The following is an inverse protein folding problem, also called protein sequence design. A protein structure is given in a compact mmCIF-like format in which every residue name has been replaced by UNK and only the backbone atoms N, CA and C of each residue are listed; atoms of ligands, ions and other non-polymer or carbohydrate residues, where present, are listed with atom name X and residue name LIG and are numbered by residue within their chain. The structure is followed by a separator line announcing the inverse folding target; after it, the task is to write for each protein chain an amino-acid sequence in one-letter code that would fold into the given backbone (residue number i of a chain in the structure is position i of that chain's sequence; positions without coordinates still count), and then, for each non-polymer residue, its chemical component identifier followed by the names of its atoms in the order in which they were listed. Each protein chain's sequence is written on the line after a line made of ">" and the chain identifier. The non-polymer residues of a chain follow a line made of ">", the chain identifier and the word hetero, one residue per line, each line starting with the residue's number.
data_IF_242335024974
#
_entry.id   IF_242335024974
#
_cell.length_a   1.000
_cell.length_b   1.000
_cell.length_c   1.000
_cell.angle_alpha   90.00
_cell.angle_beta   90.00
_cell.angle_gamma   90.00
#
_symmetry.space_group_name_H-M   'P 1'
#
loop_
_entity.id
_entity.type
_entity.pdbx_description
1 polymer ?
#
# COMPACT_ATOMS: atom_id res chain seq x y z
N UNK A 1 -3.79 -24.26 7.36
CA UNK A 1 -5.14 -24.02 6.94
C UNK A 1 -5.46 -22.75 6.51
N UNK A 2 -5.22 -21.39 7.86
CA UNK A 2 -4.85 -20.55 7.73
C UNK A 2 -4.64 -19.86 6.00
N UNK A 3 -2.98 -19.85 5.97
CA UNK A 3 -2.78 -19.35 4.57
C UNK A 3 -4.01 -20.02 3.35
N UNK A 4 -4.36 -20.98 3.60
CA UNK A 4 -5.00 -21.64 2.30
C UNK A 4 -6.60 -21.03 2.19
N UNK A 5 -7.31 -20.48 3.29
CA UNK A 5 -8.33 -19.72 3.50
C UNK A 5 -7.97 -18.53 3.03
N UNK A 6 -6.86 -17.32 3.40
CA UNK A 6 -6.20 -16.14 2.95
C UNK A 6 -6.32 -15.89 1.62
N UNK A 7 -5.31 -16.62 1.03
CA UNK A 7 -5.62 -17.07 -0.15
C UNK A 7 -6.73 -17.24 -1.40
N UNK A 8 -7.96 -18.11 -0.46
CA UNK A 8 -8.81 -18.36 -1.56
C UNK A 8 -9.69 -16.41 -1.03
N UNK A 9 -9.73 -15.94 -0.05
CA UNK A 9 -10.45 -14.53 -0.18
C UNK A 9 -9.82 -13.68 -1.07
N UNK A 10 -8.20 -13.70 -1.28
CA UNK A 10 -7.96 -13.04 -2.10
C UNK A 10 -8.14 -13.38 -3.63
N UNK A 11 -8.24 -14.65 -4.29
CA UNK A 11 -8.54 -15.14 -5.38
C UNK A 11 -10.27 -14.53 -6.02
N UNK A 12 -10.88 -14.85 -5.02
CA UNK A 12 -12.35 -14.67 -5.03
C UNK A 12 -12.42 -13.08 -5.27
N UNK A 13 -12.11 -12.30 -4.20
CA UNK A 13 -11.73 -10.89 -4.25
C UNK A 13 -11.19 -10.53 -6.12
N UNK A 14 -10.02 -10.77 -6.34
CA UNK A 14 -9.50 -10.86 -7.80
C UNK A 14 -10.43 -10.77 -8.88
N UNK A 15 -11.34 -11.99 -8.80
CA UNK A 15 -11.79 -12.63 -9.59
C UNK A 15 -13.20 -11.48 -9.88
N UNK A 16 -13.75 -11.17 -8.90
CA UNK A 16 -15.29 -10.42 -8.26
C UNK A 16 -14.50 -8.51 -9.24
N UNK A 17 -13.61 -8.52 -8.82
CA UNK A 17 -13.29 -7.47 -9.21
C UNK A 17 -12.94 -6.79 -11.12
N UNK A 18 -12.56 -8.24 -10.99
CA UNK A 18 -12.13 -8.08 -12.31
C UNK A 18 -13.23 -8.65 -13.81
N UNK A 19 -14.70 -9.04 -13.14
CA UNK A 19 -15.88 -9.40 -13.84
C UNK A 19 -16.40 -7.93 -13.23
N UNK A 20 -16.55 -7.40 -12.70
CA UNK A 20 -17.10 -6.11 -12.08
C UNK A 20 -16.49 -4.95 -13.06
N UNK A 21 -15.18 -4.98 -12.84
CA UNK A 21 -14.35 -3.87 -13.80
C UNK A 21 -15.25 -4.14 -15.15
N UNK A 22 -15.27 -5.15 -16.21
CA UNK A 22 -15.35 -5.26 -17.24
C UNK A 22 -17.00 -4.78 -17.83
N UNK A 23 -17.85 -5.36 -16.97
CA UNK A 23 -19.13 -4.74 -16.70
C UNK A 23 -19.68 -3.33 -16.55
N UNK A 24 -18.92 -2.70 -15.36
CA UNK A 24 -19.08 -1.42 -15.13
C UNK A 24 -18.34 -0.17 -16.23
N UNK A 25 -17.22 -0.95 -17.03
CA UNK A 25 -16.47 0.09 -17.88
C UNK A 25 -17.60 0.14 -18.97
N UNK A 26 -17.58 -1.40 -19.65
CA UNK A 26 -19.34 -1.41 -20.45
C UNK A 26 -20.10 -0.65 -20.33
N UNK A 27 -21.13 -0.89 -19.28
CA UNK A 27 -22.06 0.17 -19.38
C UNK A 27 -21.73 1.86 -18.96
N UNK A 28 -20.53 1.97 -18.26
CA UNK A 28 -20.20 3.24 -18.19
C UNK A 28 -19.57 4.05 -19.25
N UNK A 29 -18.83 3.69 -20.05
CA UNK A 29 -18.54 3.91 -21.75
C UNK A 29 -19.85 3.88 -23.04
N UNK A 30 -21.00 2.93 -22.55
CA UNK A 30 -21.76 3.14 -23.59
C UNK A 30 -23.21 4.20 -22.72
N UNK A 31 -22.85 4.61 -21.96
CA UNK A 31 -24.27 5.07 -21.16
C UNK A 31 -23.25 6.61 -21.03
N UNK A 32 -22.03 6.92 -21.00
CA UNK A 32 -21.25 8.07 -20.76
C UNK A 32 -21.42 8.72 -19.12
N UNK A 33 -21.92 7.70 -18.47
CA UNK A 33 -21.93 8.11 -17.00
C UNK A 33 -20.27 7.98 -16.49
N UNK A 34 -20.04 9.39 -16.13
CA UNK A 34 -18.62 10.05 -15.51
C UNK A 34 -18.58 9.20 -14.26
N UNK A 35 -19.82 8.98 -13.15
CA UNK A 35 -19.66 8.46 -12.03
C UNK A 35 -19.30 6.82 -12.11
N UNK A 36 -20.00 6.10 -12.79
CA UNK A 36 -19.97 4.57 -13.58
C UNK A 36 -18.76 4.18 -14.16
N UNK A 37 -17.94 5.26 -14.87
CA UNK A 37 -16.88 5.12 -15.85
C UNK A 37 -15.62 5.29 -14.30
N UNK A 38 -15.62 6.33 -13.51
CA UNK A 38 -14.83 6.76 -12.04
C UNK A 38 -15.14 5.21 -11.57
N UNK A 39 -16.31 4.78 -10.92
CA UNK A 39 -16.24 3.56 -10.18
C UNK A 39 -15.55 2.07 -10.83
N UNK A 40 -15.86 2.18 -12.40
CA UNK A 40 -14.68 1.08 -12.78
C UNK A 40 -13.54 1.38 -13.12
N UNK A 41 -12.80 2.63 -13.27
CA UNK A 41 -11.77 2.78 -12.99
C UNK A 41 -10.41 2.70 -11.14
N UNK A 42 -11.93 3.18 -9.92
CA UNK A 42 -11.67 2.32 -8.70
C UNK A 42 -11.50 0.79 -9.01
N UNK A 43 -12.48 0.24 -9.27
CA UNK A 43 -12.16 -1.28 -9.61
C UNK A 43 -11.29 -2.16 -10.55
N UNK A 44 -10.45 -1.19 -11.64
CA UNK A 44 -9.13 -1.36 -11.95
C UNK A 44 -8.15 -0.98 -10.88
N UNK A 45 -8.17 -0.21 -9.95
CA UNK A 45 -7.22 -0.07 -8.83
C UNK A 45 -7.18 -1.27 -8.47
N UNK A 46 -8.03 -1.66 -7.52
CA UNK A 46 -7.93 -2.74 -6.78
C UNK A 46 -7.34 -3.66 -7.43
N UNK A 47 -7.85 -4.01 -8.83
CA UNK A 47 -7.17 -5.56 -9.18
C UNK A 47 -5.20 -5.27 -9.58
N UNK A 48 -5.10 -3.74 -9.85
CA UNK A 48 -3.52 -3.44 -10.37
C UNK A 48 -3.08 -3.87 -8.67
N UNK A 49 -3.36 -3.06 -8.12
CA UNK A 49 -3.04 -3.70 -6.09
C UNK A 49 -3.01 -4.93 -6.41
N UNK A 50 -3.87 -5.61 -6.50
CA UNK A 50 -3.58 -7.51 -6.01
C UNK A 50 -2.76 -7.98 -7.03
N UNK A 51 -2.64 -7.43 -8.20
CA UNK A 51 -1.17 -8.16 -9.33
C UNK A 51 -0.02 -7.76 -9.07
N UNK A 52 0.19 -6.41 -8.22
CA UNK A 52 1.25 -6.21 -7.86
C UNK A 52 1.72 -6.66 -7.09
N UNK A 53 0.85 -6.55 -5.87
CA UNK A 53 1.17 -7.59 -4.68
C UNK A 53 1.87 -8.80 -5.25
N UNK A 54 0.91 -9.22 -6.26
CA UNK A 54 1.71 -10.75 -6.07
C UNK A 54 2.90 -10.72 -6.67
N UNK A 55 3.21 -9.93 -8.01
CA UNK A 55 4.19 -10.17 -8.77
C UNK A 55 5.52 -9.29 -7.78
N UNK A 56 5.37 -8.01 -7.10
CA UNK A 56 6.35 -7.67 -6.49
C UNK A 56 6.67 -8.52 -5.29
N UNK A 57 5.70 -9.67 -4.69
CA UNK A 57 6.38 -10.69 -3.76
C UNK A 57 7.17 -11.11 -4.38
N UNK A 58 6.83 -11.66 -5.16
CA UNK A 58 7.50 -12.94 -6.06
C UNK A 58 8.74 -12.41 -7.27
N UNK A 59 9.10 -11.31 -6.98
CA UNK A 59 10.27 -10.80 -7.53
C UNK A 59 10.56 -10.38 -6.05
N UNK A 60 10.28 -9.28 -5.72
CA UNK A 60 10.92 -8.87 -4.04
C UNK A 60 11.61 -10.08 -2.91
N UNK A 61 10.84 -11.45 -3.20
CA UNK A 61 11.24 -12.65 -2.77
C UNK A 61 12.54 -13.13 -3.03
N UNK A 62 13.01 -13.20 -4.60
CA UNK A 62 14.51 -13.33 -4.51
C UNK A 62 15.68 -12.71 -3.41
N UNK A 63 16.36 -13.87 -3.31
CA UNK A 63 17.68 -13.67 -2.43
C UNK A 63 18.15 -12.61 -3.23
N UNK A 64 19.57 -12.14 -2.72
CA UNK A 64 20.42 -11.47 -3.08
C UNK A 64 21.55 -12.48 -3.92
N UNK A 65 21.83 -11.30 -5.19
CA UNK A 65 22.88 -12.18 -5.92
C UNK A 65 24.26 -11.05 -5.79
N UNK A 66 24.80 -11.59 -6.88
CA UNK A 66 25.72 -11.01 -7.43
C UNK A 66 25.81 -9.32 -8.14
N UNK A 67 24.47 -8.67 -8.75
CA UNK A 67 24.03 -7.90 -9.04
C UNK A 67 23.51 -7.10 -8.24
N UNK A 68 22.22 -7.68 -7.25
CA UNK A 68 21.85 -6.81 -6.16
C UNK A 68 22.29 -7.66 -4.55
N UNK A 69 23.11 -7.00 -3.90
CA UNK A 69 23.79 -7.24 -2.65
C UNK A 69 22.76 -6.89 -1.60
N UNK A 70 21.66 -6.48 -2.00
CA UNK A 70 20.46 -6.45 -0.60
C UNK A 70 19.47 -7.19 -1.22
N UNK A 71 19.27 -8.03 -1.95
CA UNK A 71 17.97 -8.31 -2.78
C UNK A 71 17.68 -7.64 -3.50
N UNK A 72 16.03 -8.48 -4.29
CA UNK A 72 15.45 -7.72 -4.79
C UNK A 72 14.05 -6.47 -3.86
N UNK A 73 14.20 -6.50 -3.13
CA UNK A 73 12.79 -5.96 -2.52
C UNK A 73 12.51 -4.76 -2.74
N UNK A 74 13.11 -3.76 -3.19
CA UNK A 74 12.87 -2.62 -3.78
C UNK A 74 12.16 -2.65 -5.51
N UNK A 75 12.35 -3.69 -5.89
CA UNK A 75 11.03 -3.94 -6.88
C UNK A 75 9.84 -3.57 -6.47
N UNK A 76 9.16 -3.44 -5.96
CA UNK A 76 7.80 -4.08 -5.29
C UNK A 76 7.28 -2.45 -5.72
N UNK A 77 8.71 -1.78 -4.94
CA UNK A 77 7.80 -0.52 -5.25
C UNK A 77 8.23 0.61 -5.98
N UNK A 78 9.23 -0.26 -7.41
CA UNK A 78 9.44 0.58 -8.64
C UNK A 78 8.17 -0.19 -9.58
N UNK A 79 7.40 -1.10 -9.36
CA UNK A 79 6.31 -1.42 -10.03
C UNK A 79 5.10 -0.41 -9.13
N UNK A 80 4.82 -0.69 -7.54
CA UNK A 80 3.84 0.40 -7.43
C UNK A 80 3.81 1.87 -7.65
N UNK A 81 5.04 2.60 -8.02
CA UNK A 81 4.91 4.11 -8.34
C UNK A 81 4.76 3.89 -9.59
N UNK A 82 5.06 2.88 -10.58
CA UNK A 82 4.54 3.26 -12.25
C UNK A 82 3.35 3.14 -11.81
N UNK A 83 2.41 2.37 -11.17
CA UNK A 83 0.97 2.08 -11.33
C UNK A 83 0.42 3.23 -10.51
N UNK A 84 0.79 3.64 -9.88
CA UNK A 84 0.45 4.95 -8.93
C UNK A 84 0.01 6.05 -10.27
N UNK A 85 1.03 6.33 -11.10
CA UNK A 85 1.16 7.00 -11.90
C UNK A 85 0.60 7.10 -13.44
N UNK A 86 0.04 5.52 -13.37
CA UNK A 86 -1.02 5.13 -14.45
C UNK A 86 -2.78 5.46 -13.57
N UNK A 87 -2.59 5.39 -12.79
CA UNK A 87 -4.04 5.47 -11.87
C UNK A 87 -4.51 6.84 -11.52
N UNK A 88 -2.99 7.71 -11.13
CA UNK A 88 -3.34 9.12 -11.42
C UNK A 88 -3.90 10.14 -12.41
N UNK A 89 -3.18 9.75 -13.34
CA UNK A 89 -3.09 10.24 -14.75
C UNK A 89 -4.69 9.37 -15.39
N UNK A 90 -5.42 8.40 -15.14
CA UNK A 90 -6.71 8.35 -15.98
C UNK A 90 -7.75 8.72 -14.47
N UNK A 91 -7.47 8.98 -13.54
CA UNK A 91 -8.20 9.82 -12.65
C UNK A 91 -8.37 11.33 -12.68
N UNK A 92 -7.35 12.12 -13.41
CA UNK A 92 -7.11 13.46 -13.88
C UNK A 92 -7.91 13.75 -15.56
N UNK A 93 -7.85 12.17 -15.95
CA UNK A 93 -8.46 12.59 -17.56
C UNK A 93 -10.50 12.13 -17.13
N UNK A 94 -11.00 11.34 -16.04
CA UNK A 94 -12.33 11.41 -15.71
C UNK A 94 -12.64 12.79 -14.68
N UNK A 95 -11.70 13.45 -13.99
CA UNK A 95 -11.81 14.61 -13.26
C UNK A 95 -12.13 15.53 -14.30
N UNK A 96 -11.38 15.68 -15.54
CA UNK A 96 -11.51 16.52 -16.46
C UNK A 96 -12.73 16.56 -16.92
N UNK A 97 -13.45 15.40 -17.74
CA UNK A 97 -14.42 14.87 -18.53
C UNK A 97 -15.75 14.88 -17.82
N UNK A 98 -15.77 14.65 -16.32
CA UNK A 98 -16.67 15.35 -15.43
C UNK A 98 -17.39 16.58 -15.27
N UNK A 99 -15.88 17.43 -15.20
CA UNK A 99 -16.22 19.09 -15.36
C UNK A 99 -16.54 19.44 -16.65
N UNK A 100 -16.15 19.12 -17.71
CA UNK A 100 -16.65 19.34 -19.13
C UNK A 100 -17.68 19.03 -19.24
N UNK A 101 -18.19 18.09 -18.66
CA UNK A 101 -19.95 17.37 -18.78
C UNK A 101 -20.69 18.10 -17.80
N UNK A 102 -20.04 18.78 -16.56
CA UNK A 102 -20.71 19.31 -15.91
C UNK A 102 -20.96 20.91 -16.35
N UNK A 103 -20.11 21.53 -17.13
CA UNK A 103 -20.02 22.95 -17.42
C UNK A 103 -20.96 22.90 -18.66
N UNK A 104 -21.21 21.73 -19.64
CA UNK A 104 -21.37 21.86 -20.86
C UNK A 104 -23.21 21.59 -20.58
N UNK A 105 -23.69 21.26 -19.19
CA UNK A 105 -24.66 20.10 -18.76
C UNK A 105 -24.69 19.10 -20.18
N UNK A 106 -24.11 18.54 -20.38
CA UNK A 106 -24.12 17.50 -21.53
C UNK A 106 -25.01 16.50 -20.26
N UNK A 107 -26.23 15.26 -20.62
CA UNK A 107 -26.92 14.21 -20.20
C UNK A 107 -26.34 13.02 -20.62
N UNK A 108 -26.33 12.25 -19.80
CA UNK A 108 -25.73 10.97 -19.79
C UNK A 108 -26.69 10.18 -20.48
N UNK A 109 -26.97 9.01 -21.02
CA UNK A 109 -28.16 8.04 -21.44
C UNK A 109 -28.18 7.23 -20.44
N UNK A 110 -29.21 7.60 -19.66
CA UNK A 110 -29.93 6.70 -18.70
C UNK A 110 -30.26 5.21 -19.38
N UNK A 111 -29.69 4.37 -18.69
CA UNK A 111 -29.96 2.93 -19.27
C UNK A 111 -30.22 2.06 -18.11
N UNK A 112 -31.18 1.51 -17.85
CA UNK A 112 -31.50 0.77 -16.85
C UNK A 112 -30.12 -0.18 -16.38
N UNK A 113 -29.33 -0.65 -17.27
CA UNK A 113 -28.50 -1.45 -17.19
C UNK A 113 -26.93 -0.71 -16.13
N UNK A 114 -27.20 0.70 -15.83
CA UNK A 114 -26.66 1.38 -15.12
C UNK A 114 -27.09 0.69 -13.60
N UNK A 115 -27.97 0.99 -13.56
CA UNK A 115 -29.15 0.13 -11.79
C UNK A 115 -28.72 -1.44 -11.70
N UNK A 116 -28.90 -1.97 -12.95
CA UNK A 116 -28.59 -3.55 -12.78
C UNK A 116 -26.80 -3.71 -12.45
N UNK A 117 -25.76 -2.93 -12.99
CA UNK A 117 -24.43 -3.05 -12.46
C UNK A 117 -24.09 -3.08 -11.34
N UNK A 118 -25.22 -1.39 -11.02
CA UNK A 118 -24.75 -0.91 -9.46
C UNK A 118 -25.57 -2.13 -8.78
N UNK A 119 -26.43 -2.68 -8.72
CA UNK A 119 -27.56 -3.53 -7.68
C UNK A 119 -26.11 -4.73 -7.70
N UNK A 120 -26.48 -5.57 -9.29
CA UNK A 120 -25.17 -6.74 -8.70
C UNK A 120 -23.57 -6.30 -8.29
N UNK A 121 -23.12 -4.88 -7.97
CA UNK A 121 -21.31 -4.63 -7.85
C UNK A 121 -21.99 -4.67 -6.43
N UNK A 122 -22.71 -4.22 -5.49
CA UNK A 122 -23.08 -3.95 -4.13
C UNK A 122 -23.47 -5.24 -3.88
N UNK A 123 -24.55 -5.91 -4.08
CA UNK A 123 -24.72 -7.77 -3.78
C UNK A 123 -23.38 -8.71 -3.82
N UNK A 124 -22.18 -8.22 -4.64
CA UNK A 124 -20.88 -8.83 -5.19
C UNK A 124 -20.12 -8.19 -3.97
N UNK A 125 -20.36 -7.17 -3.96
CA UNK A 125 -19.01 -6.67 -2.55
C UNK A 125 -19.68 -6.74 -1.26
N UNK A 126 -20.84 -6.81 -0.87
CA UNK A 126 -21.29 -7.28 -0.03
C UNK A 126 -20.90 -8.62 0.78
N UNK A 127 -21.31 -9.43 -0.92
CA UNK A 127 -20.68 -10.81 -0.41
C UNK A 127 -19.22 -11.08 -0.19
N UNK A 128 -18.22 -10.76 -0.94
CA UNK A 128 -17.20 -10.57 -0.54
C UNK A 128 -16.46 -10.44 0.88
N UNK A 129 -17.49 -8.75 1.31
CA UNK A 129 -17.27 -7.90 2.53
C UNK A 129 -17.42 -9.45 3.88
N UNK A 130 -18.69 -9.66 3.48
CA UNK A 130 -19.47 -10.24 4.93
C UNK A 130 -18.39 -11.86 4.77
N UNK A 131 -17.68 -12.08 3.72
CA UNK A 131 -16.53 -13.61 3.49
C UNK A 131 -15.54 -13.15 4.16
N UNK A 132 -14.57 -11.95 3.50
CA UNK A 132 -13.68 -11.91 4.25
C UNK A 132 -13.84 -11.76 5.61
N UNK A 133 -14.73 -10.69 5.98
CA UNK A 133 -14.99 -10.36 7.27
C UNK A 133 -15.25 -11.14 8.39
N UNK A 134 -15.44 -12.59 8.09
CA UNK A 134 -16.23 -13.70 9.11
C UNK A 134 -14.52 -14.53 8.83
N UNK A 135 -14.07 -14.60 8.01
CA UNK A 135 -12.62 -15.02 7.87
C UNK A 135 -11.42 -14.92 8.87
N UNK A 136 -11.88 -13.26 8.84
CA UNK A 136 -10.95 -12.21 9.62
C UNK A 136 -10.89 -12.61 11.00
N UNK A 137 -12.47 -12.34 11.52
CA UNK A 137 -13.12 -12.87 12.66
C UNK A 137 -12.53 -14.00 13.61
N UNK A 138 -12.27 -15.27 12.64
CA UNK A 138 -11.99 -16.67 12.69
C UNK A 138 -9.80 -16.39 12.57
N UNK A 139 -9.65 -15.62 11.97
CA UNK A 139 -7.89 -15.87 11.60
C UNK A 139 -7.14 -14.63 11.95
N UNK A 140 -7.94 -13.34 12.37
CA UNK A 140 -7.15 -12.45 12.96
C UNK A 140 -6.03 -11.52 12.18
N UNK A 141 -6.34 -12.30 10.54
CA UNK A 141 -5.27 -11.39 9.48
C UNK A 141 -4.90 -9.80 9.53
N UNK A 142 -4.41 -9.12 9.58
CA UNK A 142 -4.42 -7.84 8.82
C UNK A 142 -4.77 -7.67 7.90
N UNK A 143 -4.35 -8.91 6.87
CA UNK A 143 -4.71 -8.71 5.16
C UNK A 143 -6.26 -8.81 4.69
N UNK A 144 -7.27 -9.83 5.80
CA UNK A 144 -8.20 -9.82 5.54
C UNK A 144 -9.06 -9.24 6.23
N UNK A 145 -8.77 -8.31 7.09
CA UNK A 145 -9.00 -6.80 7.94
C UNK A 145 -8.72 -5.78 6.33
N UNK A 146 -7.45 -5.84 5.82
CA UNK A 146 -7.70 -4.62 4.74
C UNK A 146 -9.04 -5.11 4.00
N UNK A 147 -8.35 -6.23 3.00
CA UNK A 147 -9.73 -7.01 2.03
C UNK A 147 -11.26 -6.18 2.17
N UNK A 148 -11.54 -6.87 3.75
CA UNK A 148 -12.78 -6.78 3.75
C UNK A 148 -13.28 -4.88 3.96
N UNK A 149 -12.72 -4.19 4.34
CA UNK A 149 -12.53 -2.95 4.60
C UNK A 149 -12.68 -2.33 2.63
N UNK A 150 -12.06 -2.76 2.09
CA UNK A 150 -11.86 -2.52 0.93
C UNK A 150 -13.57 -2.82 0.40
N UNK A 151 -13.53 -3.91 0.35
CA UNK A 151 -15.22 -4.31 0.00
C UNK A 151 -16.00 -2.96 0.58
N UNK A 152 -16.41 -2.84 1.42
CA UNK A 152 -16.77 -2.01 2.47
C UNK A 152 -16.93 -0.40 1.51
N UNK A 153 -15.95 -0.44 1.35
CA UNK A 153 -15.88 0.99 0.95
C UNK A 153 -16.43 0.95 -0.37
N UNK A 154 -16.15 0.06 -1.98
CA UNK A 154 -16.66 -0.28 -2.88
C UNK A 154 -17.93 -0.04 -2.77
N UNK A 155 -18.53 -0.66 -1.63
CA UNK A 155 -19.89 -0.68 -1.42
C UNK A 155 -20.11 0.85 -1.46
N UNK A 156 -19.63 1.67 -0.62
CA UNK A 156 -19.97 3.05 -0.49
C UNK A 156 -20.23 3.98 -1.64
N UNK A 157 -18.83 3.76 -2.60
CA UNK A 157 -18.77 4.16 -3.39
C UNK A 157 -19.63 3.97 -5.02
N UNK A 158 -19.97 2.48 -4.96
CA UNK A 158 -21.33 2.02 -6.05
C UNK A 158 -22.46 2.58 -4.97
N UNK A 159 -22.79 2.88 -3.95
CA UNK A 159 -23.79 3.13 -3.93
C UNK A 159 -24.14 4.71 -4.02
N UNK A 160 -23.27 5.83 -4.00
CA UNK A 160 -23.06 7.04 -4.60
C UNK A 160 -23.69 7.23 -5.89
N UNK A 161 -22.74 6.37 -6.58
CA UNK A 161 -23.20 5.91 -8.12
C UNK A 161 -24.76 5.75 -8.38
N UNK A 162 -25.45 4.85 -7.88
CA UNK A 162 -26.57 4.14 -7.91
C UNK A 162 -27.81 5.13 -7.27
N UNK A 163 -27.61 6.41 -6.68
CA UNK A 163 -27.63 7.39 -6.33
C UNK A 163 -27.86 8.65 -7.18
N UNK A 164 -26.99 8.43 -8.22
CA UNK A 164 -26.89 9.35 -9.23
C UNK A 164 -28.01 9.44 -10.12
N UNK A 165 -27.37 7.66 -10.58
CA UNK A 165 -28.55 6.94 -11.54
C UNK A 165 -29.98 7.18 -11.26
N UNK A 166 -30.58 7.22 -9.85
CA UNK A 166 -32.09 7.64 -9.79
C UNK A 166 -32.34 8.70 -9.74
N UNK A 167 -31.27 9.80 -9.48
CA UNK A 167 -31.53 11.02 -8.96
C UNK A 167 -31.81 11.75 -10.68
N UNK A 168 -31.27 10.88 -11.81
CA UNK A 168 -31.29 11.60 -13.05
C UNK A 168 -32.52 10.99 -13.74
N UNK A 169 -32.87 9.96 -13.28
CA UNK A 169 -34.72 9.51 -13.73
C UNK A 169 -35.61 10.59 -13.38
N UNK A 170 -35.00 11.95 -12.54
CA UNK A 170 -35.55 13.43 -12.18
C UNK A 170 -35.36 13.81 -12.94
N UNK A 171 -34.53 13.97 -14.03
CA UNK A 171 -34.00 14.83 -14.93
C UNK A 171 -32.82 15.64 -13.82
N UNK A 172 -32.15 14.95 -12.84
CA UNK A 172 -31.23 15.32 -12.08
C UNK A 172 -29.93 14.96 -12.70
N UNK A 173 -28.86 15.79 -14.24
CA UNK A 173 -28.15 14.49 -14.14
C UNK A 173 -26.92 14.98 -13.91
N UNK A 174 -26.82 16.21 -13.46
CA UNK A 174 -25.44 17.43 -12.65
C UNK A 174 -25.08 16.39 -11.86
N UNK A 175 -25.60 15.46 -10.87
CA UNK A 175 -24.88 15.03 -9.63
C UNK A 175 -24.08 13.23 -10.60
N UNK A 176 -24.45 13.02 -11.64
CA UNK A 176 -23.38 12.05 -11.85
C UNK A 176 -22.50 12.74 -12.63
N UNK A 177 -21.93 13.65 -12.92
CA UNK A 177 -20.67 14.43 -13.05
C UNK A 177 -19.96 14.72 -11.69
N UNK A 178 -20.66 15.08 -10.45
CA UNK A 178 -20.14 15.17 -9.40
C UNK A 178 -19.97 14.46 -8.46
N UNK A 179 -20.53 13.07 -8.73
CA UNK A 179 -19.94 11.79 -7.95
C UNK A 179 -18.87 11.01 -8.54
N UNK A 180 -18.94 11.30 -9.98
CA UNK A 180 -17.70 11.21 -10.82
C UNK A 180 -16.76 12.11 -10.34
N UNK A 181 -16.63 13.06 -10.09
CA UNK A 181 -15.13 13.61 -9.86
C UNK A 181 -14.97 13.48 -8.24
N UNK A 182 -15.97 13.43 -7.44
CA UNK A 182 -15.63 12.82 -6.47
C UNK A 182 -15.21 11.90 -6.01
N UNK A 183 -15.67 11.14 -6.69
CA UNK A 183 -14.73 9.56 -6.77
C UNK A 183 -13.32 9.60 -7.43
N UNK A 184 -13.22 10.44 -8.58
CA UNK A 184 -12.10 10.45 -9.05
C UNK A 184 -10.34 11.19 -8.25
N UNK A 185 -11.42 12.24 -7.75
CA UNK A 185 -10.29 12.81 -6.67
C UNK A 185 -10.24 11.64 -5.66
N UNK A 186 -10.66 10.84 -4.99
CA UNK A 186 -10.17 10.12 -3.78
C UNK A 186 -9.02 8.90 -4.98
N UNK A 187 -9.76 8.85 -6.10
CA UNK A 187 -8.44 7.85 -6.38
C UNK A 187 -7.35 8.18 -6.56
N UNK A 188 -6.99 9.75 -7.08
CA UNK A 188 -6.05 10.12 -7.34
C UNK A 188 -5.22 10.92 -5.80
N UNK A 189 -5.81 10.89 -4.78
CA UNK A 189 -5.47 10.79 -3.87
C UNK A 189 -4.94 9.69 -3.32
N UNK A 190 -5.71 7.93 -3.69
CA UNK A 190 -4.84 6.95 -3.34
C UNK A 190 -3.76 6.76 -4.21
N UNK A 191 -3.47 7.67 -5.45
CA UNK A 191 -2.63 7.23 -6.15
C UNK A 191 -1.55 8.15 -5.45
N UNK A 192 -1.38 9.38 -5.09
CA UNK A 192 -0.80 9.93 -5.17
C UNK A 192 0.11 9.74 -3.58
N UNK A 193 -0.65 9.30 -2.57
CA UNK A 193 -0.26 8.22 -1.62
C UNK A 193 0.63 7.45 -1.65
N UNK A 194 0.13 6.41 -2.78
CA UNK A 194 1.16 5.36 -2.97
C UNK A 194 2.54 5.53 -3.77
N UNK A 195 2.11 6.51 -4.74
CA UNK A 195 3.54 7.00 -5.34
C UNK A 195 4.40 7.63 -4.07
N UNK A 196 3.92 8.45 -3.15
CA UNK A 196 4.82 8.67 -2.30
C UNK A 196 5.70 8.12 -1.42
N UNK A 197 4.78 7.11 -0.74
CA UNK A 197 5.31 6.00 -0.35
C UNK A 197 6.27 5.26 -0.85
N UNK A 198 6.16 4.96 -1.90
CA UNK A 198 6.76 4.04 -3.06
C UNK A 198 8.84 4.75 -3.12
N UNK A 199 8.04 6.48 -3.56
CA UNK A 199 9.14 7.20 -3.74
C UNK A 199 10.43 7.14 -2.38
N UNK A 200 9.12 7.70 -1.45
CA UNK A 200 10.46 7.18 -0.04
C UNK A 200 11.23 6.20 -0.09
N UNK A 201 10.59 4.96 -0.33
CA UNK A 201 11.69 4.44 -0.16
C UNK A 201 12.53 3.91 -1.04
N UNK A 202 12.70 4.02 -2.18
CA UNK A 202 13.41 4.34 -3.52
C UNK A 202 14.39 5.48 -3.03
N UNK A 203 14.42 6.40 -2.52
CA UNK A 203 14.84 7.41 -1.86
C UNK A 203 15.52 7.46 -0.65
N UNK A 204 15.96 5.79 -0.41
CA UNK A 204 16.50 5.50 1.06
C UNK A 204 16.15 6.23 2.47
N UNK A 205 14.56 6.70 2.19
CA UNK A 205 13.75 7.17 3.62
C UNK A 205 14.35 6.41 4.88
N UNK A 206 14.63 7.41 5.73
CA UNK A 206 15.34 6.64 7.28
C UNK A 206 14.58 6.34 7.93
N UNK A 207 14.56 5.26 8.49
CA UNK A 207 13.32 4.49 9.61
C UNK A 207 12.92 5.16 10.60
N UNK A 208 11.45 5.09 11.24
CA UNK A 208 10.83 5.96 11.74
C UNK A 208 11.21 6.34 13.35
N UNK A 209 10.44 7.30 14.18
CA UNK A 209 11.72 7.78 15.18
C UNK A 209 11.06 6.95 16.28
N UNK A 210 9.63 5.92 16.29
CA UNK A 210 9.77 5.04 17.16
C UNK A 210 10.40 3.74 17.01
N UNK A 211 10.86 3.56 15.70
CA UNK A 211 11.93 2.21 15.40
C UNK A 211 13.42 2.49 16.12
N UNK A 212 13.77 3.51 15.93
CA UNK A 212 14.81 4.31 15.76
C UNK A 212 14.82 4.22 17.60
N UNK A 213 13.83 4.71 18.43
CA UNK A 213 14.05 4.77 19.30
C UNK A 213 14.28 3.64 20.04
N UNK A 214 13.37 2.30 19.91
CA UNK A 214 13.89 1.06 20.22
C UNK A 214 15.08 0.92 20.24
N UNK A 215 15.80 0.95 18.97
CA UNK A 215 17.08 0.79 18.74
C UNK A 215 18.21 1.35 20.01
N UNK A 216 17.88 2.63 20.33
CA UNK A 216 18.77 3.54 20.82
C UNK A 216 18.40 2.61 22.78
N UNK A 217 17.43 2.40 22.74
CA UNK A 217 16.76 1.59 24.46
C UNK A 217 17.57 0.62 24.18
N UNK A 218 17.76 0.03 23.12
CA UNK A 218 18.48 -1.21 23.65
C UNK A 218 19.92 -1.15 23.70
N UNK A 219 20.75 -0.20 22.76
CA UNK A 219 21.76 0.14 23.13
C UNK A 219 22.24 0.68 24.61
N UNK A 220 21.51 2.04 24.89
CA UNK A 220 21.61 2.09 26.01
C UNK A 220 21.46 1.12 27.60
N UNK A 221 20.64 -0.37 27.45
CA UNK A 221 21.47 -0.92 28.40
C UNK A 221 23.23 -1.48 28.21
N UNK A 222 24.06 -1.32 27.09
CA UNK A 222 25.17 -1.62 26.83
C UNK A 222 26.28 -0.71 27.81
N UNK A 223 26.31 -0.70 29.00
CA UNK A 223 26.83 0.17 29.94
C UNK A 223 28.48 0.10 29.85
N UNK A 224 28.83 -0.55 28.79
CA UNK A 224 30.06 -0.61 27.73
C UNK A 224 30.33 0.51 26.85
N UNK A 225 29.01 0.93 26.13
CA UNK A 225 29.01 1.73 24.91
C UNK A 225 28.75 2.88 26.12
N UNK A 226 29.98 3.98 25.59
CA UNK A 226 29.72 4.92 26.11
C UNK A 226 29.31 6.38 25.33
N UNK A 227 29.63 5.87 24.09
CA UNK A 227 28.51 7.05 23.01
C UNK A 227 28.03 6.47 21.42
N UNK A 228 27.21 6.93 20.49
CA UNK A 228 26.97 6.20 19.74
C UNK A 228 26.99 7.18 18.53
N UNK A 229 27.29 7.65 17.31
CA UNK A 229 27.54 8.34 16.04
C UNK A 229 27.13 7.37 15.05
N UNK A 230 26.70 8.56 14.37
CA UNK A 230 26.81 8.39 12.49
C UNK A 230 25.42 7.26 12.32
N UNK A 231 24.35 7.21 12.99
CA UNK A 231 23.30 5.96 12.63
C UNK A 231 22.28 6.77 11.83
N UNK A 232 22.91 5.82 10.43
CA UNK A 232 21.98 5.46 9.16
C UNK A 232 21.17 4.57 8.94
N UNK A 233 19.85 4.45 8.25
CA UNK A 233 19.22 3.26 8.19
C UNK A 233 18.80 3.57 6.64
N UNK A 234 18.96 2.30 5.76
CA UNK A 234 18.17 1.81 4.61
C UNK A 234 17.30 1.30 3.96
N UNK A 235 16.29 0.98 3.77
CA UNK A 235 15.28 0.01 3.00
C UNK A 235 15.73 -0.65 2.28
N UNK A 236 15.67 -1.50 2.87
CA UNK A 236 15.90 -3.47 1.75
C UNK A 236 14.45 -4.08 2.01
N UNK A 237 13.88 -3.49 0.99
CA UNK A 237 12.22 -4.07 0.74
C UNK A 237 11.38 -3.55 1.60
N UNK A 238 10.54 -4.29 2.57
CA UNK A 238 10.29 -3.92 3.88
C UNK A 238 10.96 -3.90 5.39
N UNK A 239 11.97 -3.62 5.28
CA UNK A 239 12.78 -3.91 6.20
C UNK A 239 13.87 -3.12 6.65
N UNK A 240 14.33 -2.73 7.28
CA UNK A 240 15.47 -1.81 7.19
C UNK A 240 17.29 -2.51 7.04
N UNK A 241 18.48 -1.63 6.73
CA UNK A 241 19.68 -1.82 7.06
C UNK A 241 20.15 -0.83 8.26
N UNK A 242 20.46 -1.18 9.07
CA UNK A 242 21.17 0.09 9.91
C UNK A 242 22.47 -0.22 10.20
N UNK A 243 23.02 0.87 10.01
CA UNK A 243 24.38 1.35 10.54
C UNK A 243 24.93 2.48 11.66
N UNK A 244 25.54 1.84 12.44
CA UNK A 244 26.32 3.07 13.29
C UNK A 244 27.40 2.74 13.69
N UNK A 245 27.94 3.99 14.73
CA UNK A 245 29.22 4.01 15.58
C UNK A 245 29.49 4.16 16.87
N UNK A 246 30.03 2.74 17.31
CA UNK A 246 29.96 2.78 19.41
C UNK A 246 31.13 3.22 19.21
N UNK A 247 31.68 3.79 20.44
CA UNK A 247 32.49 4.09 21.09
C UNK A 247 32.78 3.54 22.74
N UNK A 248 33.41 2.43 22.81
CA UNK A 248 34.06 1.69 24.05
C UNK A 248 35.45 2.11 24.43
N UNK A 249 35.76 1.65 25.65
CA UNK A 249 36.98 1.55 25.66
C UNK A 249 37.91 1.53 25.37
N UNK A 250 39.38 2.26 24.85
CA UNK A 250 40.44 1.88 23.85
C UNK A 250 40.99 0.67 24.71
N UNK A 251 41.33 0.65 25.96
CA UNK A 251 42.01 -0.54 26.30
C UNK A 251 41.45 -1.87 26.08
N UNK A 252 40.19 -2.01 25.40
CA UNK A 252 39.66 -3.42 25.67
C UNK A 252 40.54 -3.78 24.01
N UNK A 253 40.98 -5.47 24.37
CA UNK A 253 41.21 -5.99 23.34
C UNK A 253 40.10 -6.01 21.90
N UNK A 254 40.45 -6.23 20.61
CA UNK A 254 39.86 -6.67 19.33
C UNK A 254 38.72 -7.41 19.77
N UNK A 255 39.10 -8.91 20.64
CA UNK A 255 38.25 -9.86 21.03
C UNK A 255 37.20 -8.96 21.68
N UNK A 256 36.96 -8.18 22.64
CA UNK A 256 36.35 -8.14 23.64
C UNK A 256 35.71 -7.15 23.26
N UNK A 257 36.26 -6.07 22.35
CA UNK A 257 35.56 -5.14 21.48
C UNK A 257 34.42 -5.60 20.41
N UNK A 258 34.68 -6.57 20.06
CA UNK A 258 33.98 -7.50 18.86
C UNK A 258 32.78 -8.08 19.37
N UNK A 259 33.20 -8.63 20.86
CA UNK A 259 31.98 -9.61 21.27
C UNK A 259 30.70 -8.44 22.15
N UNK A 260 31.33 -7.05 22.40
CA UNK A 260 30.11 -6.46 22.93
C UNK A 260 29.44 -6.28 21.61
N UNK A 261 29.76 -5.59 20.01
CA UNK A 261 28.99 -5.43 18.96
C UNK A 261 28.10 -6.76 18.81
N UNK A 262 28.99 -7.60 18.42
CA UNK A 262 28.15 -8.69 18.36
C UNK A 262 26.67 -9.38 18.95
N UNK A 263 26.92 -9.09 21.03
CA UNK A 263 25.79 -8.77 21.54
C UNK A 263 24.95 -7.82 21.41
N UNK A 264 25.11 -6.51 20.98
CA UNK A 264 24.07 -5.74 20.69
C UNK A 264 23.85 -6.34 19.35
N UNK A 265 24.34 -6.54 18.50
CA UNK A 265 23.77 -7.16 16.87
C UNK A 265 22.54 -8.12 17.60
N UNK A 266 23.28 -8.97 17.83
CA UNK A 266 21.70 -10.18 18.58
C UNK A 266 20.35 -9.96 18.98
N UNK A 267 20.65 -9.21 19.99
CA UNK A 267 19.60 -8.78 20.49
C UNK A 267 18.74 -7.32 19.84
N UNK A 268 19.43 -6.93 19.30
CA UNK A 268 18.68 -6.00 17.93
C UNK A 268 17.83 -6.83 17.11
N UNK A 269 18.40 -7.87 16.73
CA UNK A 269 17.95 -8.37 15.47
C UNK A 269 16.63 -9.66 15.83
N UNK A 270 16.57 -9.64 17.19
CA UNK A 270 15.44 -10.63 18.13
C UNK A 270 14.80 -9.66 18.52
N UNK A 271 15.15 -8.56 19.32
CA UNK A 271 13.57 -7.52 19.70
C UNK A 271 13.12 -6.68 18.64
N UNK A 272 14.00 -6.65 17.21
CA UNK A 272 13.61 -5.50 16.09
C UNK A 272 13.45 -6.29 14.78
N UNK A 273 11.86 -6.58 14.49
CA UNK A 273 12.02 -7.58 13.34
C UNK A 273 12.13 -7.12 11.91
N UNK A 274 11.91 -5.94 12.55
CA UNK A 274 11.68 -4.47 11.24
C UNK A 274 13.46 -4.15 10.57
N UNK A 275 14.26 -4.90 11.23
CA UNK A 275 15.46 -4.50 10.67
C UNK A 275 15.80 -5.90 10.07
N UNK A 276 16.85 -6.03 9.32
CA UNK A 276 17.46 -7.21 8.20
C UNK A 276 18.55 -7.34 8.65
N UNK A 277 19.68 -5.39 9.04
CA UNK A 277 20.95 -6.47 8.67
C UNK A 277 21.31 -4.91 9.97
N UNK A 278 21.99 -5.51 10.50
CA UNK A 278 22.48 -4.51 11.43
C UNK A 278 24.37 -4.42 11.20
N UNK A 279 25.06 -3.16 10.83
CA UNK A 279 26.54 -2.84 10.96
C UNK A 279 27.12 -1.82 11.98
N UNK A 280 27.87 -2.43 12.32
CA UNK A 280 28.22 -2.10 13.89
C UNK A 280 29.69 -1.47 13.55
N UNK A 281 30.09 -0.26 13.18
CA UNK A 281 31.65 -0.07 13.54
C UNK A 281 32.14 0.35 14.80
N UNK A 282 32.94 0.33 15.34
CA UNK A 282 33.31 0.18 17.17
C UNK A 282 34.65 0.92 17.08
N UNK A 283 34.48 1.66 17.23
CA UNK A 283 35.82 3.09 17.46
C UNK A 283 36.36 3.14 19.36
N UNK A 284 37.41 3.33 19.57
CA UNK A 284 38.20 4.02 20.78
C UNK A 284 37.54 5.10 21.14
N UNK A 285 37.07 5.09 22.26
CA UNK A 285 36.90 6.43 23.41
C UNK A 285 37.96 7.05 23.63
N UNK A 286 38.42 7.99 22.84
CA UNK A 286 39.76 9.25 23.14
C UNK A 286 40.08 8.82 24.58
N UNK A 287 40.83 8.07 24.98
CA UNK A 287 41.77 8.97 26.62
C UNK A 287 42.37 9.31 26.08
N UNK A 288 41.75 11.19 26.58
CA UNK A 288 42.53 12.41 26.72
C UNK A 288 43.83 12.09 27.68
N UNK A 289 44.78 12.26 26.80
CA UNK A 289 46.26 12.02 27.25
C UNK A 289 46.27 13.17 27.89
#
# INVERSE_FOLDING_TARGET
>A
MKFKEIKKVSILGMIGNFFLLVIKGLVGFASGSQAMIADAFNSAGDIFSSVMTFIGNRIASKPRDNDHNLGHGKAEYIYSMFISIAMGLMSLEVIKNSIVTLIKGEKFQFSIWLIVVCTITIIVKVGLYLYASRTYKKHKSLLLKANAKDHRNDCIVTALNLVACLLSLKGIYFVDSVVGIAISVWIFIVALKIFLESYDVLMDKSIDDVTRDKVYNIIARHKEIKRVNHFNSTPVGYRYQISFTIFVDGNLSTFDSHEIANNLEKEIDKEIPEIYLTVIHVNPLDVKK
#
